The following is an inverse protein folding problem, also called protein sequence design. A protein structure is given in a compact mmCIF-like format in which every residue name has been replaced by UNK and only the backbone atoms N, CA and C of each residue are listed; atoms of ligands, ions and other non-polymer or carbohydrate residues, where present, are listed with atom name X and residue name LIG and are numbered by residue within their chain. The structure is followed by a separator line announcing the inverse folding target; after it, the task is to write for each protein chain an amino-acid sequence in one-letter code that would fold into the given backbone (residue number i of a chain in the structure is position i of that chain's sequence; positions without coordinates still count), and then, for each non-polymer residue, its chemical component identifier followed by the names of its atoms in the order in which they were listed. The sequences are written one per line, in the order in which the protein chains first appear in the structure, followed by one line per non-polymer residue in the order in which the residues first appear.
data_IF_886537984113
#
_entry.id   IF_886537984113
#
_cell.length_a   1.000
_cell.length_b   1.000
_cell.length_c   1.000
_cell.angle_alpha   90.00
_cell.angle_beta   90.00
_cell.angle_gamma   90.00
#
_symmetry.space_group_name_H-M   'P 1'
#
loop_
_entity.id
_entity.type
_entity.pdbx_description
1 polymer ?
#
# COMPACT_ATOMS: atom_id res chain seq x y z
N UNK A 1 13.94 2.09 10.04
CA UNK A 1 13.23 1.99 9.42
C UNK A 1 12.27 3.25 9.96
N UNK A 2 12.09 4.21 8.98
CA UNK A 2 11.15 5.08 9.14
C UNK A 2 9.91 4.89 9.21
N UNK A 3 9.20 5.07 10.01
CA UNK A 3 7.45 4.70 10.36
C UNK A 3 7.09 5.54 9.60
N UNK A 4 6.12 5.22 8.60
CA UNK A 4 5.48 5.89 7.75
C UNK A 4 4.35 5.81 8.15
N UNK A 5 3.79 6.98 7.95
CA UNK A 5 2.21 7.36 8.90
C UNK A 5 1.21 7.44 7.39
N UNK A 6 0.64 6.32 7.42
CA UNK A 6 -0.45 6.81 6.08
C UNK A 6 -2.04 8.14 6.54
N UNK A 7 -1.77 8.33 7.75
CA UNK A 7 -2.72 9.13 8.10
C UNK A 7 -1.90 10.45 7.81
N UNK A 8 -0.88 10.26 7.68
CA UNK A 8 -0.06 11.74 7.46
C UNK A 8 0.05 12.03 6.33
N UNK A 9 -0.15 11.01 5.49
CA UNK A 9 -0.05 11.08 3.91
C UNK A 9 -1.91 11.79 3.56
N UNK A 10 -2.53 11.00 3.89
CA UNK A 10 -3.44 11.55 3.93
C UNK A 10 -4.17 13.02 3.81
N UNK A 11 -4.05 13.81 4.91
CA UNK A 11 -4.15 15.13 6.08
C UNK A 11 -3.40 15.79 4.81
N UNK A 12 -2.02 15.42 4.55
CA UNK A 12 -0.90 16.25 3.55
C UNK A 12 -2.25 16.10 3.03
N UNK A 13 -2.68 15.14 1.34
CA UNK A 13 -3.10 14.73 0.28
C UNK A 13 -4.29 16.05 0.66
N UNK A 14 -5.59 16.34 1.43
CA UNK A 14 -6.38 16.94 1.89
C UNK A 14 -6.29 18.69 1.93
N UNK A 15 -4.84 18.38 2.54
CA UNK A 15 -4.25 19.91 2.73
C UNK A 15 -3.91 20.32 1.30
N UNK A 16 -3.42 19.83 0.64
CA UNK A 16 -2.82 20.24 -0.62
C UNK A 16 -4.16 20.77 -1.68
N UNK A 17 -5.20 19.91 -1.81
CA UNK A 17 -6.27 19.61 -2.87
C UNK A 17 -6.85 20.93 -2.14
N UNK A 18 -7.30 20.93 -0.87
CA UNK A 18 -7.58 22.36 -0.37
C UNK A 18 -7.03 23.82 -0.75
N UNK A 19 -5.18 23.75 -0.82
CA UNK A 19 -4.81 24.50 -0.99
C UNK A 19 -5.01 25.05 -2.56
N UNK A 20 -5.49 23.83 -3.63
CA UNK A 20 -5.37 24.64 -5.08
C UNK A 20 -6.17 25.19 -5.19
N UNK A 21 -7.94 24.61 -4.64
CA UNK A 21 -9.05 24.93 -4.90
C UNK A 21 -9.01 26.52 -4.61
N UNK A 22 -8.53 26.99 -3.03
CA UNK A 22 -8.51 27.99 -2.73
C UNK A 22 -7.61 29.30 -4.24
N UNK A 23 -6.42 28.78 -4.75
CA UNK A 23 -6.01 29.02 -5.44
C UNK A 23 -7.06 29.55 -6.57
N UNK A 24 -7.35 28.41 -7.18
CA UNK A 24 -8.35 28.85 -8.31
C UNK A 24 -9.77 29.67 -7.80
N UNK A 25 -10.01 29.45 -6.84
CA UNK A 25 -11.06 30.67 -6.05
C UNK A 25 -10.75 31.92 -6.48
N UNK A 26 -9.35 32.36 -5.76
CA UNK A 26 -8.61 33.48 -6.20
C UNK A 26 -8.49 33.93 -7.25
N UNK A 27 -8.44 33.15 -8.48
CA UNK A 27 -8.04 33.52 -10.15
C UNK A 27 -10.14 33.50 -10.99
N UNK A 28 -10.35 32.88 -9.86
CA UNK A 28 -11.80 32.71 -10.89
C UNK A 28 -12.24 33.73 -11.11
N UNK A 29 -13.02 34.55 -9.82
CA UNK A 29 -13.64 36.36 -10.48
C UNK A 29 -12.94 37.12 -11.24
N UNK A 30 -11.33 37.01 -11.66
CA UNK A 30 -10.57 38.00 -12.47
C UNK A 30 -10.38 36.99 -13.99
N UNK A 31 -10.72 36.31 -14.50
CA UNK A 31 -10.71 35.56 -14.95
C UNK A 31 -10.56 36.85 -16.44
N UNK A 32 -11.54 36.97 -16.74
CA UNK A 32 -11.81 37.76 -17.99
C UNK A 32 -10.83 39.19 -18.22
N UNK A 33 -10.07 39.29 -17.42
CA UNK A 33 -8.89 40.57 -17.30
C UNK A 33 -7.87 39.55 -17.92
N UNK A 34 -7.49 38.45 -17.83
CA UNK A 34 -6.31 37.80 -18.58
C UNK A 34 -6.71 36.89 -19.47
N UNK A 35 -5.40 36.96 -20.57
CA UNK A 35 -5.10 35.63 -21.50
C UNK A 35 -5.10 34.70 -20.76
N UNK A 36 -5.72 33.39 -21.61
CA UNK A 36 -5.14 32.44 -20.71
C UNK A 36 -3.84 31.99 -20.36
N UNK A 37 -3.13 31.83 -20.96
CA UNK A 37 -1.73 31.67 -20.81
C UNK A 37 -1.22 32.49 -19.45
N UNK A 38 -1.91 33.82 -19.11
CA UNK A 38 -1.25 34.48 -18.19
C UNK A 38 -2.48 33.79 -16.89
N UNK A 39 -3.55 33.39 -17.05
CA UNK A 39 -4.02 32.60 -15.68
C UNK A 39 -3.21 31.83 -15.61
N UNK A 40 -3.01 30.79 -16.86
CA UNK A 40 -2.18 29.70 -16.40
C UNK A 40 -0.72 30.27 -15.78
N UNK A 41 0.06 31.10 -16.03
CA UNK A 41 1.16 31.33 -15.40
C UNK A 41 0.89 31.88 -13.88
N UNK A 42 -0.23 32.57 -13.81
CA UNK A 42 -0.36 33.07 -12.40
C UNK A 42 -0.80 32.06 -11.83
N UNK A 43 -1.52 31.07 -11.96
CA UNK A 43 -1.65 30.01 -10.83
C UNK A 43 -0.98 29.04 -10.59
N UNK A 44 0.09 28.71 -11.81
CA UNK A 44 1.39 27.82 -11.51
C UNK A 44 2.08 29.11 -10.24
N UNK A 45 2.54 29.90 -10.36
CA UNK A 45 3.10 30.84 -9.19
C UNK A 45 2.32 31.17 -8.27
N UNK A 46 1.14 30.94 -8.47
CA UNK A 46 0.65 31.08 -6.79
C UNK A 46 0.77 29.63 -6.21
N UNK A 47 0.96 28.64 -6.88
CA UNK A 47 0.92 26.90 -6.30
C UNK A 47 2.05 26.08 -6.69
N UNK A 48 3.32 26.98 -6.88
CA UNK A 48 4.62 26.47 -7.13
C UNK A 48 5.29 25.48 -5.10
N UNK A 49 4.37 26.64 -4.66
CA UNK A 49 5.16 25.94 -3.18
C UNK A 49 4.18 24.64 -3.14
N UNK A 50 3.04 24.19 -3.51
CA UNK A 50 1.24 23.30 -3.59
C UNK A 50 2.20 22.50 -4.38
N UNK A 51 2.50 22.31 -5.63
CA UNK A 51 2.97 21.21 -6.30
C UNK A 51 4.46 20.77 -5.93
N UNK A 52 5.39 21.09 -4.60
CA UNK A 52 6.49 20.92 -4.55
C UNK A 52 6.10 20.40 -2.88
N UNK A 53 4.76 20.39 -2.36
CA UNK A 53 4.50 19.56 -1.24
C UNK A 53 3.71 18.18 -1.96
N UNK A 54 3.09 18.04 -3.36
CA UNK A 54 2.36 17.31 -4.07
C UNK A 54 3.54 16.42 -4.83
N UNK A 55 4.54 16.68 -4.91
CA UNK A 55 5.57 15.60 -5.52
C UNK A 55 6.12 14.86 -4.13
N UNK A 56 6.62 15.77 -2.85
CA UNK A 56 7.22 15.48 -1.88
C UNK A 56 5.81 14.41 -1.43
N UNK A 57 4.86 14.48 -1.16
CA UNK A 57 3.75 13.57 -0.75
C UNK A 57 3.56 12.06 -1.62
N UNK A 58 3.98 12.51 -2.87
CA UNK A 58 3.93 11.20 -3.86
C UNK A 58 5.01 10.33 -3.69
N UNK A 59 6.82 10.52 -2.96
CA UNK A 59 7.68 10.23 -2.91
C UNK A 59 7.67 9.34 -1.44
N UNK A 60 6.62 10.24 -0.42
CA UNK A 60 6.21 9.42 0.74
C UNK A 60 5.16 8.50 0.43
N UNK A 61 4.86 8.31 -0.70
CA UNK A 61 3.65 7.38 -1.02
C UNK A 61 4.26 6.57 -1.62
N UNK A 62 5.36 6.17 -2.36
CA UNK A 62 6.29 5.41 -2.63
C UNK A 62 7.05 5.20 -2.02
N UNK A 63 7.89 5.25 -1.28
CA UNK A 63 8.38 4.89 0.17
C UNK A 63 7.59 3.94 1.36
N UNK A 64 6.34 4.64 1.12
CA UNK A 64 5.12 3.37 1.94
C UNK A 64 4.86 2.24 1.21
N UNK A 65 4.78 2.39 -0.43
CA UNK A 65 4.33 1.51 -1.22
C UNK A 65 5.96 0.20 -0.63
N UNK A 66 7.24 0.91 -1.13
CA UNK A 66 8.07 -0.10 -1.00
C UNK A 66 8.46 -0.49 0.36
N UNK A 67 8.19 0.10 1.45
CA UNK A 67 7.68 -0.46 3.02
C UNK A 67 6.68 -1.54 2.93
N UNK A 68 5.84 -1.60 2.58
CA UNK A 68 4.76 -2.58 2.25
C UNK A 68 5.07 -4.07 1.18
N UNK A 69 6.05 -3.92 0.02
CA UNK A 69 6.43 -4.64 -0.46
C UNK A 69 7.84 -5.41 0.50
N UNK A 70 8.82 -4.91 1.32
CA UNK A 70 9.24 -5.39 1.91
C UNK A 70 8.91 -6.28 2.99
N UNK A 71 7.59 -6.45 4.10
CA UNK A 71 7.22 -6.74 5.05
C UNK A 71 6.99 -8.79 4.61
N UNK A 72 6.16 -9.21 3.45
CA UNK A 72 6.26 -10.27 3.15
C UNK A 72 7.66 -11.01 3.22
N UNK A 73 8.66 -10.67 2.54
CA UNK A 73 10.27 -11.08 2.35
C UNK A 73 10.53 -11.19 3.86
N UNK A 74 10.47 -10.14 4.37
CA UNK A 74 11.14 -10.14 5.80
C UNK A 74 10.79 -10.84 6.88
N UNK A 75 9.12 -11.02 6.64
CA UNK A 75 8.60 -12.14 7.50
C UNK A 75 9.04 -13.40 7.30
N UNK A 76 9.06 -13.88 5.89
CA UNK A 76 9.28 -15.05 5.12
C UNK A 76 11.08 -15.66 6.01
N UNK A 77 11.77 -14.65 5.76
CA UNK A 77 13.11 -14.48 6.43
C UNK A 77 13.11 -15.05 7.71
N UNK A 78 11.99 -14.53 8.27
CA UNK A 78 12.08 -15.16 9.87
C UNK A 78 11.74 -16.35 9.80
N UNK A 79 10.96 -17.00 9.22
CA UNK A 79 10.49 -18.41 9.20
C UNK A 79 11.36 -19.45 8.38
N UNK A 80 11.82 -18.93 7.38
CA UNK A 80 12.80 -19.73 6.33
C UNK A 80 14.02 -18.85 5.78
N UNK A 81 14.89 -18.73 7.09
CA UNK A 81 16.01 -17.66 6.76
C UNK A 81 16.38 -18.15 4.84
N UNK A 82 17.28 -17.49 4.40
CA UNK A 82 18.16 -17.68 3.02
C UNK A 82 18.69 -19.11 3.69
N UNK A 83 19.47 -19.48 2.66
CA UNK A 83 20.69 -20.70 2.70
C UNK A 83 22.07 -19.93 3.08
N UNK A 84 22.45 -20.82 3.96
CA UNK A 84 23.94 -19.89 4.92
C UNK A 84 24.51 -19.79 3.38
N UNK A 85 25.64 -18.52 3.41
CA UNK A 85 26.69 -18.32 2.29
C UNK A 85 27.52 -19.62 2.24
N UNK A 86 27.86 -20.04 3.20
CA UNK A 86 28.94 -21.03 3.65
C UNK A 86 28.60 -22.58 2.83
N UNK A 87 26.94 -22.60 2.93
CA UNK A 87 26.65 -24.05 2.76
C UNK A 87 25.48 -24.59 4.09
N UNK A 88 25.18 -25.44 3.96
CA UNK A 88 24.50 -26.12 5.33
C UNK A 88 25.86 -26.86 6.07
N UNK A 89 26.14 -26.86 7.27
CA UNK A 89 26.89 -27.89 7.93
C UNK A 89 26.37 -29.16 7.67
N UNK A 90 27.42 -30.16 8.33
CA UNK A 90 27.12 -31.30 8.39
C UNK A 90 26.17 -32.04 9.28
N UNK A 91 26.17 -31.89 10.68
CA UNK A 91 25.02 -31.78 11.43
C UNK A 91 23.68 -30.85 10.62
N UNK A 92 23.49 -30.20 10.36
CA UNK A 92 22.09 -30.03 9.69
C UNK A 92 21.76 -30.72 8.48
N UNK A 93 22.69 -31.15 7.67
CA UNK A 93 22.12 -32.08 6.63
C UNK A 93 21.93 -33.48 7.09
N UNK A 94 22.82 -33.53 8.34
CA UNK A 94 21.89 -35.16 8.96
C UNK A 94 20.70 -34.77 9.79
N UNK A 95 20.41 -33.83 10.36
CA UNK A 95 19.41 -33.37 11.28
C UNK A 95 18.44 -33.42 10.28
N UNK A 96 18.42 -32.40 8.97
CA UNK A 96 17.28 -32.27 7.88
C UNK A 96 17.27 -34.11 6.56
N UNK A 97 18.38 -34.66 6.96
CA UNK A 97 18.21 -36.04 6.77
C UNK A 97 17.42 -36.83 7.56
N UNK A 98 17.44 -37.30 8.77
CA UNK A 98 17.12 -37.81 9.45
C UNK A 98 14.94 -37.63 9.60
N UNK A 99 14.88 -36.26 8.96
CA UNK A 99 13.34 -35.88 9.75
C UNK A 99 13.02 -36.23 8.32
N UNK A 100 13.58 -35.86 6.96
CA UNK A 100 13.32 -36.69 5.31
C UNK A 100 12.83 -37.64 5.85
N UNK A 101 13.82 -38.82 6.39
CA UNK A 101 13.54 -40.09 6.54
C UNK A 101 12.55 -40.74 7.23
N UNK A 102 12.04 -40.12 8.25
CA UNK A 102 10.91 -40.54 8.93
C UNK A 102 9.53 -40.75 8.25
N UNK A 103 9.46 -39.65 7.05
CA UNK A 103 8.28 -39.97 6.42
C UNK A 103 8.18 -40.13 4.83
N UNK A 104 7.70 -41.72 4.28
CA UNK A 104 7.48 -41.66 2.92
C UNK A 104 6.84 -40.74 2.00
N UNK A 105 5.69 -40.00 2.88
CA UNK A 105 5.00 -39.14 2.13
C UNK A 105 5.17 -38.10 2.53
N UNK A 106 4.76 -36.67 2.23
CA UNK A 106 5.09 -35.66 2.52
C UNK A 106 3.26 -34.78 2.36
N UNK A 107 2.68 -34.50 3.13
CA UNK A 107 1.26 -33.76 3.33
C UNK A 107 2.04 -32.81 4.24
N UNK A 108 0.77 -31.94 4.18
CA UNK A 108 0.59 -30.20 4.75
C UNK A 108 1.13 -30.42 6.56
N UNK A 109 -0.13 -31.65 6.98
CA UNK A 109 0.52 -32.16 8.35
C UNK A 109 1.66 -32.19 8.99
N UNK A 110 1.81 -33.51 8.32
CA UNK A 110 3.08 -33.90 8.08
C UNK A 110 4.31 -32.56 8.22
N UNK A 111 4.82 -31.62 7.50
CA UNK A 111 5.44 -30.88 6.90
C UNK A 111 5.08 -29.78 8.26
N UNK A 112 3.88 -29.62 8.78
CA UNK A 112 3.86 -28.54 9.65
C UNK A 112 4.39 -29.36 11.38
N UNK A 113 4.23 -30.20 11.48
CA UNK A 113 4.96 -30.94 12.36
C UNK A 113 5.93 -31.21 12.55
N UNK A 114 6.90 -31.18 11.31
CA UNK A 114 8.02 -31.31 11.64
C UNK A 114 8.56 -29.69 11.75
N UNK A 115 8.15 -28.92 10.77
CA UNK A 115 8.56 -27.46 10.14
C UNK A 115 8.59 -26.73 11.66
N UNK A 116 7.49 -26.68 12.04
CA UNK A 116 6.64 -25.33 13.43
C UNK A 116 8.06 -25.60 14.41
N UNK A 117 8.04 -26.42 15.17
CA UNK A 117 9.25 -26.91 16.29
C UNK A 117 10.62 -26.08 16.24
N UNK A 118 10.99 -26.13 14.72
CA UNK A 118 12.23 -25.75 14.18
C UNK A 118 12.04 -24.29 13.02
N UNK A 119 11.27 -23.77 13.34
CA UNK A 119 10.87 -22.27 12.33
C UNK A 119 11.88 -21.60 12.74
N UNK A 120 12.32 -21.14 11.86
CA UNK A 120 13.50 -19.82 11.77
C UNK A 120 14.86 -20.55 11.73
N UNK A 121 15.04 -21.57 11.84
CA UNK A 121 16.50 -22.24 11.47
C UNK A 121 17.00 -22.72 10.37
N UNK A 122 18.17 -22.74 10.08
CA UNK A 122 18.50 -23.77 8.54
C UNK A 122 18.17 -24.49 8.44
N UNK A 123 18.22 -25.57 9.06
CA UNK A 123 18.03 -27.09 9.05
C UNK A 123 16.34 -27.18 8.34
N UNK A 124 15.23 -26.36 8.91
CA UNK A 124 13.81 -26.12 8.48
C UNK A 124 13.98 -25.96 7.07
N UNK A 125 14.93 -24.74 6.75
CA UNK A 125 15.10 -24.03 5.24
C UNK A 125 15.70 -25.42 4.40
N UNK A 126 16.42 -26.42 4.71
CA UNK A 126 17.05 -27.28 4.44
C UNK A 126 15.88 -27.89 3.64
N UNK A 127 15.40 -28.49 4.94
CA UNK A 127 13.71 -29.73 4.67
C UNK A 127 12.90 -28.75 3.36
N UNK A 128 12.58 -27.74 3.74
CA UNK A 128 11.42 -27.31 3.01
C UNK A 128 12.30 -26.98 1.35
N UNK A 129 13.64 -26.61 1.04
CA UNK A 129 14.60 -26.72 0.22
C UNK A 129 14.27 -27.98 -0.71
N UNK A 130 14.43 -28.91 0.23
CA UNK A 130 14.43 -30.53 0.06
C UNK A 130 13.54 -31.26 -0.47
N UNK A 131 12.36 -30.82 -0.04
CA UNK A 131 11.09 -31.44 -0.49
C UNK A 131 10.48 -30.54 -1.74
N UNK A 132 10.79 -29.62 -1.92
CA UNK A 132 10.40 -28.25 -3.01
C UNK A 132 11.56 -29.43 -4.18
N UNK A 133 12.64 -29.49 -4.25
CA UNK A 133 13.30 -30.00 -5.37
C UNK A 133 13.36 -31.57 -5.23
N UNK A 134 12.31 -32.06 -4.66
CA UNK A 134 12.15 -33.57 -4.96
C UNK A 134 10.49 -33.54 -5.53
N UNK A 135 10.06 -32.54 -5.90
CA UNK A 135 8.50 -32.22 -6.07
C UNK A 135 7.86 -32.76 -5.49
N UNK A 136 7.84 -32.40 -3.96
CA UNK A 136 6.64 -33.26 -2.69
C UNK A 136 6.36 -31.67 -2.44
N UNK A 137 6.19 -30.57 -2.48
CA UNK A 137 5.41 -29.49 -2.39
C UNK A 137 5.05 -29.31 -3.86
N UNK A 138 3.72 -28.81 -3.98
CA UNK A 138 3.36 -27.64 -5.30
C UNK A 138 4.19 -26.90 -5.35
N UNK A 139 3.72 -26.49 -6.72
CA UNK A 139 4.49 -24.42 -7.10
C UNK A 139 3.46 -23.65 -6.36
N UNK A 140 4.06 -22.68 -5.33
CA UNK A 140 3.07 -22.11 -4.28
C UNK A 140 2.46 -22.41 -2.69
N UNK A 141 2.84 -24.13 -2.54
CA UNK A 141 2.78 -24.37 -1.42
C UNK A 141 3.24 -24.22 -0.32
N UNK A 142 4.43 -23.95 -0.84
CA UNK A 142 5.22 -22.91 0.35
C UNK A 142 4.70 -21.89 1.16
N UNK A 143 4.24 -21.07 0.70
CA UNK A 143 3.65 -20.00 1.07
C UNK A 143 2.36 -20.26 1.75
N UNK A 144 1.54 -21.34 1.47
CA UNK A 144 0.47 -21.88 2.08
C UNK A 144 0.69 -22.55 3.73
N UNK A 145 1.89 -23.53 3.86
CA UNK A 145 3.02 -24.13 4.33
C UNK A 145 3.30 -22.67 5.45
N UNK A 146 3.82 -21.88 4.89
CA UNK A 146 4.29 -20.66 6.15
C UNK A 146 3.24 -20.20 6.45
N UNK A 147 2.20 -19.79 5.73
CA UNK A 147 1.15 -19.38 7.04
C UNK A 147 0.40 -20.68 7.97
N UNK A 148 0.22 -21.83 8.05
CA UNK A 148 0.19 -22.79 8.66
C UNK A 148 1.51 -22.55 9.74
N UNK A 149 2.67 -22.72 9.56
CA UNK A 149 3.76 -22.83 10.33
C UNK A 149 3.83 -21.51 11.23
N UNK A 150 3.49 -20.28 11.00
CA UNK A 150 3.82 -19.19 11.51
C UNK A 150 2.62 -18.26 11.22
N UNK A 151 1.96 -17.87 12.53
CA UNK A 151 0.57 -17.39 13.62
C UNK A 151 0.98 -15.44 12.64
N UNK A 152 2.69 -15.47 13.21
CA UNK A 152 3.00 -13.59 12.55
C UNK A 152 3.11 -14.11 11.05
N UNK A 153 3.29 -14.75 9.91
CA UNK A 153 3.43 -14.56 8.20
C UNK A 153 2.16 -14.43 7.99
N UNK A 154 1.41 -15.35 9.03
CA UNK A 154 -0.27 -15.34 8.53
C UNK A 154 -0.83 -13.85 8.86
N UNK A 155 -0.85 -13.29 9.69
CA UNK A 155 -1.11 -11.63 10.38
C UNK A 155 -0.10 -11.22 9.56
N UNK A 156 0.89 -10.81 9.38
CA UNK A 156 1.87 -10.51 8.43
C UNK A 156 1.22 -9.79 6.82
N UNK A 157 0.66 -11.03 6.32
CA UNK A 157 -0.39 -11.48 4.95
C UNK A 157 -1.32 -10.60 5.25
N UNK A 158 -1.52 -10.77 5.93
CA UNK A 158 -3.57 -9.93 6.37
C UNK A 158 -2.96 -8.44 6.24
N UNK A 159 -1.96 -7.96 7.06
CA UNK A 159 -1.57 -6.46 7.30
C UNK A 159 -1.28 -5.93 5.93
N UNK A 160 -0.63 -6.55 5.31
CA UNK A 160 -0.10 -6.57 3.75
C UNK A 160 -1.12 -5.92 2.90
N UNK A 161 -2.63 -7.08 2.54
CA UNK A 161 -3.39 -6.97 2.43
C UNK A 161 -4.08 -5.63 2.65
N UNK A 162 -3.94 -5.29 3.61
CA UNK A 162 -4.90 -4.19 4.43
C UNK A 162 -4.12 -2.67 3.80
N UNK A 163 -2.65 -2.81 3.96
CA UNK A 163 -2.33 -1.95 3.76
C UNK A 163 -2.44 -1.34 1.81
N UNK A 164 -2.39 -2.73 1.53
CA UNK A 164 -2.32 -2.27 -0.06
C UNK A 164 -3.94 -2.18 -0.54
N UNK A 165 -5.05 -2.14 0.42
CA UNK A 165 -6.40 -1.43 0.11
C UNK A 165 -6.35 -0.40 0.64
N UNK A 166 -5.59 0.06 1.53
CA UNK A 166 -5.85 1.64 2.17
C UNK A 166 -4.85 2.56 0.52
N UNK A 167 -3.78 1.68 0.32
CA UNK A 167 -3.22 3.00 -0.63
C UNK A 167 -3.66 2.51 -1.96
N UNK A 168 -4.43 1.88 -2.70
CA UNK A 168 -4.77 1.08 -3.86
C UNK A 168 -6.22 1.96 -3.88
N UNK A 169 -6.54 2.53 -2.54
CA UNK A 169 -7.98 2.91 -2.39
C UNK A 169 -8.00 4.74 -1.71
N UNK A 170 -8.24 5.24 -0.89
CA UNK A 170 -8.43 6.19 -0.52
C UNK A 170 -7.10 7.46 -0.37
N UNK A 171 -5.73 6.47 -0.67
CA UNK A 171 -4.49 7.38 -0.93
C UNK A 171 -4.59 7.81 -2.62
N UNK A 172 -4.47 6.32 -2.88
CA UNK A 172 -3.96 6.77 -4.66
C UNK A 172 -5.09 7.49 -5.34
N UNK A 173 -5.95 7.82 -4.62
CA UNK A 173 -7.71 8.63 -5.10
C UNK A 173 -7.39 10.22 -4.73
N UNK A 174 -6.69 9.84 -3.52
CA UNK A 174 -6.45 11.58 -2.94
C UNK A 174 -5.48 12.22 -4.13
N UNK A 175 -3.79 11.18 -4.59
CA UNK A 175 -3.24 11.46 -5.26
C UNK A 175 -3.96 12.04 -6.93
N UNK A 176 -4.42 11.12 -7.30
CA UNK A 176 -5.50 11.63 -8.32
C UNK A 176 -6.34 12.47 -8.38
N UNK A 177 -6.90 13.17 -7.09
CA UNK A 177 -7.52 14.48 -7.36
C UNK A 177 -6.77 15.51 -7.33
N UNK A 178 -5.08 15.57 -6.45
CA UNK A 178 -4.35 16.36 -5.85
C UNK A 178 -3.98 16.60 -7.28
N UNK A 179 -3.58 15.70 -8.13
CA UNK A 179 -3.60 15.73 -9.80
C UNK A 179 -4.29 16.37 -10.25
N UNK A 180 -5.61 16.43 -10.65
CA UNK A 180 -6.77 17.24 -11.42
C UNK A 180 -6.03 18.72 -10.76
N UNK A 181 -6.86 18.70 -9.62
CA UNK A 181 -6.24 20.02 -9.48
C UNK A 181 -5.31 20.69 -9.47
N UNK A 182 -4.19 20.10 -10.01
CA UNK A 182 -2.76 20.87 -10.46
C UNK A 182 -2.94 20.59 -11.36
N UNK A 183 -3.53 20.28 -13.10
CA UNK A 183 -3.72 20.22 -14.00
C UNK A 183 -4.70 20.91 -14.65
N UNK A 184 -5.30 22.29 -13.80
CA UNK A 184 -6.10 23.22 -14.84
C UNK A 184 -5.76 23.87 -15.59
N UNK A 185 -4.10 24.62 -15.36
CA UNK A 185 -3.38 24.52 -16.53
C UNK A 185 -4.01 24.48 -17.64
N UNK A 186 -4.01 23.19 -18.00
CA UNK A 186 -4.72 22.42 -19.18
C UNK A 186 -5.76 22.17 -19.85
N UNK A 187 -6.41 22.40 -18.45
CA UNK A 187 -7.97 23.27 -18.93
C UNK A 187 -8.28 24.74 -19.14
N UNK A 188 -7.47 25.63 -18.55
CA UNK A 188 -7.65 27.06 -19.34
C UNK A 188 -6.79 27.20 -20.42
N UNK A 189 -5.84 26.18 -20.79
CA UNK A 189 -5.17 26.47 -22.42
C UNK A 189 -6.34 25.28 -22.97
N UNK A 190 -7.19 24.91 -23.11
CA UNK A 190 -8.03 24.17 -24.09
C UNK A 190 -9.02 24.36 -23.84
N UNK A 191 -10.21 25.23 -23.01
CA UNK A 191 -11.49 25.49 -22.63
C UNK A 191 -11.17 27.11 -23.20
N UNK A 192 -9.97 27.99 -23.61
CA UNK A 192 -10.41 29.43 -23.82
C UNK A 192 -10.73 30.06 -25.26
N UNK A 193 -11.83 29.46 -25.37
CA UNK A 193 -12.81 30.04 -26.20
C UNK A 193 -13.61 31.05 -26.18
N UNK A 194 -13.35 32.02 -26.43
CA UNK A 194 -14.11 33.52 -26.05
C UNK A 194 -15.56 33.09 -26.17
N UNK A 195 -16.59 33.02 -25.22
CA UNK A 195 -17.96 32.89 -25.21
C UNK A 195 -18.84 31.75 -24.52
N UNK A 196 -17.67 30.84 -24.05
CA UNK A 196 -18.38 29.67 -23.46
C UNK A 196 -18.20 30.21 -21.66
N UNK A 197 -19.54 30.28 -21.37
CA UNK A 197 -19.55 30.09 -19.74
C UNK A 197 -19.28 29.21 -19.14
N UNK A 198 -18.01 28.89 -18.29
CA UNK A 198 -17.29 27.85 -17.85
C UNK A 198 -18.42 27.74 -16.63
N UNK A 199 -19.03 26.60 -16.50
CA UNK A 199 -19.58 25.82 -15.20
C UNK A 199 -18.11 25.61 -14.49
N UNK A 200 -18.59 26.11 -12.55
CA UNK A 200 -18.07 26.64 -11.92
C UNK A 200 -16.74 24.56 -11.54
N UNK A 201 -15.81 24.85 -10.80
CA UNK A 201 -15.28 23.52 -10.26
C UNK A 201 -15.90 22.45 -9.81
N UNK A 202 -17.60 22.51 -8.99
CA UNK A 202 -18.54 21.81 -8.68
C UNK A 202 -18.92 21.45 -9.75
N UNK A 203 -19.14 21.66 -11.31
CA UNK A 203 -20.24 21.79 -11.92
C UNK A 203 -19.26 21.48 -12.65
N UNK A 204 -18.13 21.82 -13.20
CA UNK A 204 -17.26 20.55 -14.65
C UNK A 204 -17.09 19.75 -13.74
N UNK A 205 -17.25 19.12 -12.72
CA UNK A 205 -16.46 17.99 -12.46
C UNK A 205 -18.08 17.67 -11.41
N UNK A 206 -19.03 17.42 -11.90
CA UNK A 206 -20.17 17.36 -10.57
C UNK A 206 -20.16 17.26 -9.01
N UNK A 207 -21.06 17.67 -8.24
CA UNK A 207 -20.72 17.43 -6.59
C UNK A 207 -20.42 16.30 -6.22
N UNK A 208 -19.63 16.30 -5.58
CA UNK A 208 -18.66 15.13 -4.59
C UNK A 208 -19.83 14.02 -4.18
N UNK A 209 -20.29 13.01 -4.57
CA UNK A 209 -20.59 12.13 -4.08
C UNK A 209 -19.18 11.51 -3.95
N UNK A 210 -19.15 11.57 -2.39
CA UNK A 210 -18.31 10.52 -1.13
C UNK A 210 -19.51 9.03 -1.68
N UNK A 211 -18.83 8.19 -2.46
CA UNK A 211 -19.26 7.23 -2.45
C UNK A 211 -19.10 6.23 -1.30
N UNK A 212 -20.05 6.53 0.13
CA UNK A 212 -19.99 5.89 1.05
C UNK A 212 -20.76 3.98 0.82
N UNK A 213 -20.43 3.99 -0.22
CA UNK A 213 -20.93 2.25 -0.54
C UNK A 213 -19.38 1.55 -0.29
N UNK A 214 -18.00 2.41 0.01
CA UNK A 214 -17.07 1.33 0.75
C UNK A 214 -17.17 0.88 2.47
N UNK A 215 -18.11 0.53 2.95
CA UNK A 215 -17.91 -0.30 3.86
C UNK A 215 -16.82 0.33 5.58
N UNK A 216 -17.15 1.60 5.48
CA UNK A 216 -16.33 2.18 6.98
C UNK A 216 -18.15 1.94 7.45
N UNK A 217 -18.05 1.31 8.02
CA UNK A 217 -19.54 0.43 9.30
C UNK A 217 -19.31 2.11 10.30
N UNK A 218 -20.22 2.89 10.43
CA UNK A 218 -19.79 4.49 11.18
C UNK A 218 -19.76 4.11 12.50
N UNK A 219 -19.29 4.46 13.39
CA UNK A 219 -18.58 3.96 14.65
C UNK A 219 -20.37 4.18 15.68
N UNK A 220 -21.36 4.61 15.07
CA UNK A 220 -22.46 4.70 15.78
C UNK A 220 -23.56 3.56 15.66
N UNK A 221 -23.15 2.24 15.37
CA UNK A 221 -23.66 0.85 15.19
C UNK A 221 -23.40 0.25 16.53
N UNK A 222 -22.27 0.29 17.12
CA UNK A 222 -21.78 -0.29 18.29
C UNK A 222 -22.98 -0.11 19.69
N UNK A 223 -24.02 -1.04 20.11
CA UNK A 223 -24.29 -1.07 21.24
C UNK A 223 -23.76 -0.70 22.20
N UNK A 224 -24.01 0.34 22.84
CA UNK A 224 -23.76 1.03 24.43
C UNK A 224 -23.10 -0.50 25.07
N UNK A 225 -22.06 -0.31 25.58
CA UNK A 225 -21.01 -0.58 26.53
C UNK A 225 -22.19 -0.85 27.96
N UNK A 226 -22.71 -0.88 28.28
CA UNK A 226 -23.33 -1.18 29.68
C UNK A 226 -22.13 -1.61 30.41
N UNK A 227 -21.59 -0.41 31.53
CA UNK A 227 -21.33 -0.56 32.33
C UNK A 227 -22.16 -1.42 33.36
N UNK A 228 -21.23 -2.79 33.72
CA UNK A 228 -21.58 -3.21 34.81
C UNK A 228 -21.12 -3.21 36.35
N UNK A 229 -21.83 -2.36 37.16
CA UNK A 229 -21.97 -2.61 38.71
C UNK A 229 -20.45 -3.80 39.45
#
# INVERSE_FOLDING_TARGET
MTIIDPFKIETNLHTIIAQYRAAWDRLAPIRDDYTPEGLAKSFATSTASTTAKLNAARAELEDYAAGIDMVIPAERARVLPPAPTGGYTSTQELAAARILGRHVDWDISTYVAAVEPMAGTPTATLITEELAARNRLADGAEDVLLHTVSERYAAATKLVQLMMTGLNGPLMSLVREAERAANVETWFSNHSEPGRHLVSLSDAHGPLRLDTSNGYVASDDLPPLTKKS
#
